data_IF_789338126254
#
_entry.id   IF_789338126254
#
_cell.length_a   1.000
_cell.length_b   1.000
_cell.length_c   1.000
_cell.angle_alpha   90.00
_cell.angle_beta   90.00
_cell.angle_gamma   90.00
#
_symmetry.space_group_name_H-M   'P 1'
#
loop_
_entity.id
_entity.type
_entity.pdbx_description
1 polymer ?
#
# COMPACT_ATOMS: atom_id res chain seq x y z
N UNK A 1 -23.92 -0.54 15.56
CA UNK A 1 -23.01 0.71 15.56
C UNK A 1 -21.76 1.04 15.08
N UNK A 2 -21.46 1.43 13.70
CA UNK A 2 -20.22 1.68 12.75
C UNK A 2 -19.47 2.72 13.48
N UNK A 3 -18.44 2.08 14.19
CA UNK A 3 -17.24 3.15 14.29
C UNK A 3 -17.25 4.08 13.19
N UNK A 4 -16.82 5.27 13.29
CA UNK A 4 -16.53 5.99 12.23
C UNK A 4 -14.98 6.01 12.15
N UNK A 5 -14.47 5.33 11.59
CA UNK A 5 -13.26 5.04 11.34
C UNK A 5 -13.35 6.05 10.02
N UNK A 6 -13.00 6.92 9.89
CA UNK A 6 -12.51 8.33 9.40
C UNK A 6 -11.10 8.34 9.71
N UNK A 7 -10.35 6.86 9.14
CA UNK A 7 -8.84 6.46 8.73
C UNK A 7 -8.84 6.96 7.60
N UNK A 8 -7.85 7.92 7.79
CA UNK A 8 -7.07 9.05 6.07
C UNK A 8 -6.21 8.20 5.41
N UNK A 9 -7.07 6.71 4.68
CA UNK A 9 -6.30 6.18 4.52
C UNK A 9 -5.69 6.82 2.80
N UNK A 10 -6.22 8.03 2.22
CA UNK A 10 -5.60 8.95 1.26
C UNK A 10 -4.02 9.35 2.10
N UNK A 11 -4.37 9.77 3.23
CA UNK A 11 -2.92 10.21 4.09
C UNK A 11 -1.96 9.13 4.17
N UNK A 12 -2.41 7.54 4.13
CA UNK A 12 -1.43 6.92 4.24
C UNK A 12 -0.93 6.57 3.05
N UNK A 13 -1.06 6.72 2.00
CA UNK A 13 -0.69 6.87 0.49
C UNK A 13 -0.06 8.07 0.23
N UNK A 14 -0.52 9.15 0.59
CA UNK A 14 0.37 10.59 0.44
C UNK A 14 1.37 10.47 1.23
N UNK A 15 1.57 10.02 2.61
CA UNK A 15 3.13 9.72 2.92
C UNK A 15 3.69 8.59 2.33
N UNK A 16 3.38 7.36 1.69
CA UNK A 16 3.79 6.63 1.03
C UNK A 16 4.41 7.14 -0.41
N UNK A 17 4.04 8.36 -0.83
CA UNK A 17 4.39 8.90 -2.11
C UNK A 17 5.65 9.57 -1.34
N UNK A 18 5.29 10.46 -0.43
CA UNK A 18 6.39 11.32 0.33
C UNK A 18 8.11 10.15 0.12
N UNK A 19 7.62 9.64 0.75
CA UNK A 19 8.73 8.33 0.82
C UNK A 19 9.56 8.31 -0.31
N UNK A 20 8.65 7.63 -1.14
CA UNK A 20 9.00 7.03 -2.33
C UNK A 20 9.59 8.05 -3.58
N UNK A 21 8.89 9.36 -3.61
CA UNK A 21 9.21 10.19 -4.37
C UNK A 21 9.84 11.41 -3.94
N UNK A 22 9.82 11.89 -2.70
CA UNK A 22 10.39 12.97 -2.30
C UNK A 22 11.66 12.25 -1.93
N UNK A 23 11.80 11.70 -1.29
CA UNK A 23 13.03 10.93 -0.07
C UNK A 23 14.11 10.19 -1.01
N UNK A 24 13.49 9.28 -2.21
CA UNK A 24 14.45 8.10 -2.96
C UNK A 24 14.27 7.20 -2.21
N UNK A 25 13.69 6.62 -1.23
CA UNK A 25 13.46 5.31 -0.35
C UNK A 25 12.27 4.76 -0.61
N UNK A 26 12.49 3.45 -1.12
CA UNK A 26 11.29 2.29 -0.52
C UNK A 26 11.28 1.60 0.44
N UNK A 27 10.26 1.48 1.82
CA UNK A 27 10.26 1.37 2.87
C UNK A 27 10.22 -0.38 3.18
N UNK A 28 9.46 -0.89 2.07
CA UNK A 28 9.74 -2.76 1.91
C UNK A 28 9.28 -3.47 3.22
N UNK A 29 8.35 -3.15 4.05
CA UNK A 29 7.71 -3.60 5.08
C UNK A 29 6.10 -3.21 5.89
N UNK A 30 5.85 -2.67 4.54
CA UNK A 30 3.93 -1.93 4.68
C UNK A 30 3.25 -2.97 5.78
N UNK A 31 3.05 -2.85 6.47
CA UNK A 31 1.69 -3.40 7.29
C UNK A 31 0.89 -2.40 8.23
N UNK A 32 0.00 -3.18 8.86
CA UNK A 32 -0.89 -1.88 9.48
C UNK A 32 -0.63 -1.47 10.46
N UNK A 33 0.61 -2.06 11.10
CA UNK A 33 1.36 -1.53 12.74
C UNK A 33 2.94 -0.43 11.84
N UNK A 34 2.88 -0.55 10.62
CA UNK A 34 3.92 0.48 10.30
C UNK A 34 3.16 1.85 10.02
N UNK A 35 1.81 1.76 10.42
CA UNK A 35 1.03 3.37 10.40
C UNK A 35 0.29 3.44 11.51
N UNK A 36 0.61 4.88 12.35
CA UNK A 36 -0.07 5.61 13.17
C UNK A 36 -0.71 6.54 12.89
N UNK A 37 -1.86 6.67 13.87
CA UNK A 37 -2.35 8.18 14.09
C UNK A 37 -1.78 8.99 14.87
N UNK A 38 -1.72 10.35 14.56
CA UNK A 38 -1.08 11.31 15.62
C UNK A 38 -1.94 11.53 16.70
N UNK A 39 -1.52 12.09 17.94
CA UNK A 39 -2.46 12.15 19.60
C UNK A 39 -2.47 13.60 19.50
N UNK A 40 -3.26 14.08 20.46
CA UNK A 40 -3.24 15.35 20.84
C UNK A 40 -2.27 15.55 21.99
N UNK A 41 -1.58 16.63 21.41
CA UNK A 41 -0.17 16.91 22.01
C UNK A 41 -1.03 18.66 22.77
N UNK A 42 -0.26 18.90 24.24
CA UNK A 42 -0.86 20.64 24.50
C UNK A 42 -2.13 20.70 24.23
N UNK A 43 -3.18 19.62 24.25
CA UNK A 43 -4.68 19.97 24.03
C UNK A 43 -5.10 20.30 22.66
N UNK A 44 -4.39 20.28 21.78
CA UNK A 44 -4.29 20.41 20.05
C UNK A 44 -4.81 19.59 19.57
N UNK A 45 -5.94 19.24 18.99
CA UNK A 45 -6.38 17.90 18.45
C UNK A 45 -5.77 17.89 16.67
N UNK A 46 -5.14 18.95 16.38
CA UNK A 46 -5.32 18.67 14.68
C UNK A 46 -4.03 18.16 14.50
N UNK A 47 -3.28 17.27 15.03
CA UNK A 47 -2.44 16.28 14.75
C UNK A 47 -3.50 14.72 14.96
N UNK A 48 -5.03 14.77 15.39
CA UNK A 48 -5.55 13.34 15.70
C UNK A 48 -5.63 13.09 14.56
N UNK A 49 -5.78 13.78 13.15
CA UNK A 49 -6.02 13.38 11.43
C UNK A 49 -4.94 13.04 10.87
N UNK A 50 -3.83 13.51 11.12
CA UNK A 50 -2.61 12.84 10.61
C UNK A 50 -2.05 11.44 10.56
N UNK A 51 -1.84 10.62 9.75
CA UNK A 51 -1.29 9.64 9.56
C UNK A 51 0.43 9.72 9.71
N UNK A 52 1.13 8.64 10.30
CA UNK A 52 2.63 8.40 10.59
C UNK A 52 2.89 7.31 9.90
N UNK A 53 4.27 7.10 9.00
CA UNK A 53 4.62 5.85 9.16
C UNK A 53 6.07 5.78 9.29
N UNK A 54 6.13 4.59 10.54
CA UNK A 54 6.91 3.57 11.14
C UNK A 54 7.84 3.07 10.72
N UNK A 55 8.76 3.26 11.50
CA UNK A 55 9.81 1.51 10.95
C UNK A 55 10.26 1.58 9.81
N UNK A 56 11.29 2.56 9.44
CA UNK A 56 12.10 2.35 8.38
C UNK A 56 13.20 1.09 8.39
N UNK A 57 13.17 0.58 9.28
CA UNK A 57 14.37 -0.48 10.01
C UNK A 57 14.66 -1.15 8.31
N UNK A 58 13.78 -1.40 7.54
CA UNK A 58 14.04 -2.42 6.22
C UNK A 58 13.99 -1.43 4.94
N UNK A 59 13.82 0.17 5.03
CA UNK A 59 14.19 0.98 4.20
C UNK A 59 15.23 0.99 3.21
N UNK A 60 15.01 1.05 2.01
CA UNK A 60 16.34 1.03 0.77
C UNK A 60 16.23 1.80 -0.20
N UNK A 61 17.13 2.63 -0.42
CA UNK A 61 17.18 4.03 -1.34
C UNK A 61 17.56 3.25 -2.85
N UNK A 62 16.29 3.64 -3.21
CA UNK A 62 16.12 2.82 -4.55
C UNK A 62 16.96 4.28 -5.64
N UNK A 63 17.14 5.05 -5.58
CA UNK A 63 17.52 6.53 -6.28
C UNK A 63 19.18 6.45 -6.28
N UNK A 64 20.05 6.25 -7.29
CA UNK A 64 21.37 7.32 -7.75
C UNK A 64 21.23 8.88 -6.99
N UNK A 65 22.65 9.14 -6.66
CA UNK A 65 22.63 10.47 -6.43
C UNK A 65 22.33 11.00 -7.90
N UNK A 66 22.45 11.05 -8.78
CA UNK A 66 21.88 11.71 -10.02
C UNK A 66 20.59 11.92 -10.15
N UNK A 67 19.47 11.24 -9.47
CA UNK A 67 18.33 11.15 -9.14
C UNK A 67 17.72 9.67 -10.06
N UNK A 68 18.40 9.06 -10.81
CA UNK A 68 17.97 7.78 -11.41
C UNK A 68 17.80 6.71 -11.10
N UNK A 69 16.92 5.40 -11.15
CA UNK A 69 16.27 4.70 -10.64
C UNK A 69 17.96 3.87 -10.45
N UNK A 70 18.17 2.93 -9.17
CA UNK A 70 19.08 1.94 -9.41
C UNK A 70 18.86 0.82 -9.93
N UNK A 71 19.89 0.10 -10.79
CA UNK A 71 19.34 -1.12 -11.02
C UNK A 71 18.94 -2.10 -10.45
N UNK A 72 17.91 -3.44 -10.59
CA UNK A 72 17.94 -4.33 -9.34
C UNK A 72 19.79 -5.41 -9.41
N UNK A 73 19.62 -5.73 -8.06
CA UNK A 73 20.54 -6.24 -7.79
C UNK A 73 20.41 -7.42 -8.50
N UNK A 74 21.39 -8.36 -8.98
CA UNK A 74 20.96 -9.92 -9.50
C UNK A 74 20.77 -10.39 -8.36
N UNK A 75 21.31 -10.54 -7.28
CA UNK A 75 21.11 -11.12 -6.04
C UNK A 75 20.61 -10.36 -4.92
N UNK A 76 19.60 -10.44 -4.64
CA UNK A 76 18.71 -9.29 -3.78
C UNK A 76 18.85 -10.00 -2.12
N UNK A 77 18.73 -9.12 -1.42
CA UNK A 77 18.59 -9.86 -0.15
C UNK A 77 17.14 -10.47 0.10
N UNK A 78 17.15 -11.66 1.04
CA UNK A 78 15.93 -12.08 1.01
C UNK A 78 15.07 -11.17 1.99
N UNK A 79 13.70 -11.32 1.33
CA UNK A 79 12.67 -10.37 2.17
C UNK A 79 12.44 -10.91 3.46
N UNK A 80 12.52 -9.94 4.26
CA UNK A 80 12.38 -10.17 5.93
C UNK A 80 11.00 -9.87 6.41
N UNK A 81 10.36 -8.58 5.95
CA UNK A 81 9.07 -7.95 6.21
C UNK A 81 7.39 -9.01 6.59
N UNK A 82 6.69 -8.54 6.92
CA UNK A 82 5.39 -9.67 7.02
C UNK A 82 4.67 -10.47 5.72
N UNK A 83 4.87 -11.96 5.68
CA UNK A 83 4.62 -12.83 4.90
C UNK A 83 3.43 -12.20 4.51
N UNK A 84 2.45 -11.71 5.23
CA UNK A 84 0.96 -11.70 5.00
C UNK A 84 0.49 -10.31 3.57
N UNK A 85 1.42 -9.12 3.87
CA UNK A 85 1.82 -8.33 2.98
C UNK A 85 2.88 -7.69 1.84
N UNK A 86 3.55 -9.50 2.12
CA UNK A 86 4.94 -9.69 1.36
C UNK A 86 3.96 -9.53 -0.20
N UNK A 87 4.93 -8.40 -1.28
CA UNK A 87 4.19 -7.97 -2.56
C UNK A 87 5.07 -9.46 -3.69
N UNK A 88 4.00 -9.50 -4.80
CA UNK A 88 4.31 -10.64 -5.38
C UNK A 88 5.86 -10.86 -5.81
N UNK A 89 6.43 -9.91 -5.89
CA UNK A 89 8.04 -10.10 -6.59
C UNK A 89 8.89 -10.46 -4.98
N UNK A 90 8.10 -9.88 -4.10
CA UNK A 90 9.24 -10.64 -2.72
C UNK A 90 9.56 -12.40 -3.07
N UNK A 91 8.21 -12.80 -3.47
CA UNK A 91 8.03 -14.85 -3.65
C UNK A 91 9.20 -15.08 -4.21
N UNK A 92 9.07 -14.34 -5.24
CA UNK A 92 10.17 -14.35 -6.81
C UNK A 92 11.72 -13.91 -6.52
N UNK A 93 11.78 -13.28 -4.95
CA UNK A 93 13.46 -12.77 -4.73
C UNK A 93 13.70 -11.81 -5.76
N UNK A 94 13.03 -10.75 -6.19
CA UNK A 94 13.27 -9.96 -6.90
C UNK A 94 13.48 -8.55 -6.09
N UNK A 95 14.20 -7.43 -6.68
CA UNK A 95 14.39 -6.25 -6.07
C UNK A 95 13.52 -5.80 -5.85
N UNK A 96 12.85 -4.92 -4.93
CA UNK A 96 11.77 -4.48 -4.23
C UNK A 96 12.01 -3.08 -4.45
N UNK A 97 11.24 -2.16 -5.33
CA UNK A 97 10.85 -1.01 -6.03
C UNK A 97 9.54 -0.53 -5.36
N UNK A 98 9.36 0.78 -5.56
CA UNK A 98 8.12 1.93 -5.83
C UNK A 98 6.70 1.14 -5.62
N UNK A 99 6.40 0.39 -7.00
CA UNK A 99 5.42 -0.85 -7.23
C UNK A 99 5.15 -1.85 -5.90
N UNK A 100 6.30 -2.16 -5.42
CA UNK A 100 6.04 -3.39 -4.52
C UNK A 100 5.40 -2.62 -3.20
N UNK A 101 5.88 -1.66 -3.01
CA UNK A 101 5.48 -0.21 -1.50
C UNK A 101 4.45 -0.49 -1.92
N UNK A 102 3.53 0.14 -3.10
CA UNK A 102 2.31 0.30 -3.55
C UNK A 102 1.44 -1.17 -3.53
N UNK A 103 1.64 -2.04 -3.95
CA UNK A 103 1.01 -3.21 -4.08
C UNK A 103 0.80 -3.91 -2.04
N UNK A 104 1.94 -3.23 -1.16
CA UNK A 104 1.84 -3.77 -0.23
C UNK A 104 0.33 -2.56 0.44
N UNK A 105 0.82 -1.30 0.05
CA UNK A 105 0.05 -0.68 0.95
C UNK A 105 -1.52 -0.67 -0.34
N UNK A 106 -2.05 -1.45 -0.64
CA UNK A 106 -3.11 -1.89 -1.89
C UNK A 106 -3.87 -3.26 -0.55
N UNK A 107 -3.14 -3.93 -0.23
CA UNK A 107 -3.07 -4.67 0.64
C UNK A 107 -3.50 -4.68 2.40
N UNK A 108 -2.77 -3.73 2.49
CA UNK A 108 -3.29 -3.04 4.07
C UNK A 108 -4.34 -2.07 3.62
N UNK A 109 -4.61 -1.60 2.85
CA UNK A 109 -6.14 -0.78 2.55
C UNK A 109 -7.38 -1.80 2.58
N UNK A 110 -7.13 -2.72 1.61
CA UNK A 110 -8.39 -3.76 1.25
C UNK A 110 -8.85 -4.57 3.19
N UNK A 111 -7.44 -4.85 3.70
CA UNK A 111 -7.62 -5.48 5.03
C UNK A 111 -8.33 -4.55 5.91
N UNK A 112 -7.99 -3.28 5.91
CA UNK A 112 -8.75 -2.35 6.68
C UNK A 112 -9.80 -1.82 6.54
N UNK A 113 -10.02 -1.70 5.39
CA UNK A 113 -12.38 -1.99 5.00
C UNK A 113 -12.57 -3.19 4.86
N UNK A 114 -12.07 -4.48 4.69
CA UNK A 114 -12.52 -5.61 4.33
C UNK A 114 -12.44 -6.08 5.72
N UNK A 115 -11.60 -5.79 6.71
CA UNK A 115 -11.25 -6.88 7.91
C UNK A 115 -9.86 -8.01 7.50
N UNK A 116 -10.11 -8.71 6.79
CA UNK A 116 -8.79 -9.50 6.42
C UNK A 116 -8.69 -9.31 4.84
N UNK A 117 -7.34 -10.39 4.78
CA UNK A 117 -6.72 -10.45 3.58
C UNK A 117 -7.84 -12.06 3.24
N UNK A 118 -8.04 -12.51 1.84
CA UNK A 118 -8.24 -13.74 1.43
C UNK A 118 -8.00 -15.00 2.22
N UNK A 119 -5.86 -14.74 2.22
CA UNK A 119 -5.18 -15.91 2.30
C UNK A 119 -4.56 -15.39 3.82
N UNK A 120 -5.00 -14.83 4.76
CA UNK A 120 -4.95 -14.85 5.92
C UNK A 120 -4.67 -16.20 7.40
N UNK A 121 -5.39 -17.21 6.08
CA UNK A 121 -5.52 -18.79 6.79
C UNK A 121 -4.01 -19.25 6.22
N UNK A 122 -3.30 -19.00 5.57
CA UNK A 122 -2.26 -19.20 4.87
C UNK A 122 -0.82 -18.93 5.60
N UNK A 123 -0.47 -20.35 5.50
CA UNK A 123 0.88 -20.02 6.34
C UNK A 123 2.73 -20.37 5.83
N UNK A 124 2.52 -20.88 4.62
CA UNK A 124 3.48 -21.41 3.45
C UNK A 124 3.32 -19.96 2.72
N UNK A 125 4.88 -19.26 2.40
CA UNK A 125 4.92 -18.45 1.11
C UNK A 125 4.38 -19.14 -0.28
N UNK A 126 4.01 -20.29 -0.41
CA UNK A 126 4.18 -20.72 -1.88
C UNK A 126 2.38 -20.30 -1.88
N UNK A 127 1.82 -20.61 -0.81
CA UNK A 127 0.19 -20.82 -1.04
C UNK A 127 -0.31 -19.52 -1.05
N UNK A 128 0.53 -18.19 -0.15
CA UNK A 128 0.00 -16.71 -0.29
C UNK A 128 0.53 -16.19 -1.82
N UNK A 129 1.47 -16.58 -2.42
CA UNK A 129 1.64 -16.08 -3.56
C UNK A 129 0.86 -16.51 -4.91
N UNK A 130 0.23 -18.07 -4.98
CA UNK A 130 -0.48 -18.63 -5.47
C UNK A 130 -1.93 -18.15 -4.84
N UNK A 131 -2.38 -17.42 -4.47
CA UNK A 131 -3.78 -17.00 -3.80
C UNK A 131 -3.54 -15.24 -4.02
N UNK A 132 -2.21 -14.96 -3.64
CA UNK A 132 -2.22 -13.61 -4.47
C UNK A 132 -2.43 -13.29 -6.02
N UNK A 133 -2.05 -14.50 -6.93
CA UNK A 133 -2.00 -14.36 -8.26
C UNK A 133 -3.19 -14.75 -8.74
N UNK A 134 -3.94 -15.82 -7.89
CA UNK A 134 -5.69 -15.89 -8.16
C UNK A 134 -6.18 -14.67 -7.89
N UNK A 135 -5.94 -13.88 -7.08
CA UNK A 135 -6.72 -12.60 -6.70
C UNK A 135 -6.82 -11.29 -7.81
N UNK A 136 -6.13 -11.64 -8.45
CA UNK A 136 -5.57 -10.86 -10.26
C UNK A 136 -7.04 -10.78 -10.76
N UNK A 137 -7.38 -12.12 -11.22
CA UNK A 137 -8.63 -12.49 -12.33
C UNK A 137 -9.96 -12.75 -11.27
N UNK A 138 -11.23 -13.35 -12.30
CA UNK A 138 -12.26 -14.07 -12.48
C UNK A 138 -12.68 -14.15 -10.31
N UNK A 139 -12.64 -15.31 -10.13
CA UNK A 139 -13.35 -15.99 -8.97
C UNK A 139 -12.44 -15.13 -7.30
N UNK A 140 -10.98 -15.00 -7.55
CA UNK A 140 -10.14 -14.41 -6.73
C UNK A 140 -10.36 -13.10 -6.54
N UNK A 141 -10.27 -12.38 -8.00
CA UNK A 141 -10.39 -11.00 -7.75
C UNK A 141 -11.54 -10.21 -7.43
N UNK A 142 -12.59 -11.20 -7.14
CA UNK A 142 -13.96 -11.04 -6.82
C UNK A 142 -14.44 -11.24 -5.23
N UNK A 143 -13.16 -12.25 -4.96
CA UNK A 143 -13.19 -12.82 -3.57
C UNK A 143 -12.26 -11.42 -2.66
N UNK A 144 -11.53 -10.42 -3.37
CA UNK A 144 -10.83 -9.90 -2.94
C UNK A 144 -10.86 -8.99 -2.78
N UNK A 145 -11.59 -8.29 -3.81
CA UNK A 145 -12.10 -6.45 -4.02
C UNK A 145 -13.82 -6.88 -4.35
N UNK A 146 -14.57 -7.65 -4.44
CA UNK A 146 -15.72 -7.57 -4.39
C UNK A 146 -16.64 -7.14 -3.24
N UNK A 147 -17.30 -6.10 -3.85
CA UNK A 147 -18.33 -5.03 -2.93
C UNK A 147 -17.69 -4.10 -2.13
N UNK A 148 -15.93 -3.94 -2.99
CA UNK A 148 -15.82 -2.14 -3.15
C UNK A 148 -15.74 -1.81 -4.42
N UNK A 149 -16.05 -0.07 -3.98
CA UNK A 149 -15.88 0.29 -5.12
C UNK A 149 -14.77 0.03 -6.50
N UNK A 150 -15.37 -0.01 -7.60
CA UNK A 150 -14.70 -0.01 -9.40
C UNK A 150 -12.84 -0.12 -8.66
N UNK A 151 -12.89 0.98 -8.21
CA UNK A 151 -11.55 2.03 -8.40
C UNK A 151 -10.57 0.99 -7.42
N UNK A 152 -10.34 0.15 -6.65
CA UNK A 152 -9.90 -0.70 -6.39
C UNK A 152 -9.27 -2.00 -7.06
N UNK A 153 -10.17 -1.83 -8.41
CA UNK A 153 -10.02 -2.84 -9.49
C UNK A 153 -9.10 -1.65 -9.81
N UNK A 154 -9.66 -1.01 -10.39
CA UNK A 154 -8.34 0.15 -11.22
C UNK A 154 -7.41 0.19 -10.44
N UNK A 155 -7.05 0.52 -9.63
CA UNK A 155 -5.82 0.79 -8.50
C UNK A 155 -5.39 -0.16 -8.69
N UNK A 156 -5.52 -1.70 -8.70
CA UNK A 156 -5.03 -2.99 -8.73
C UNK A 156 -4.32 -3.16 -10.21
N UNK A 157 -5.14 -2.69 -11.22
CA UNK A 157 -4.46 -2.83 -12.74
C UNK A 157 -3.52 -2.03 -12.99
N UNK A 158 -3.02 -0.79 -11.95
CA UNK A 158 -2.49 0.18 -12.32
C UNK A 158 -1.00 -0.25 -11.16
N UNK A 159 -1.13 -0.90 -10.70
CA UNK A 159 -0.26 -1.85 -10.01
C UNK A 159 0.57 -3.09 -10.53
N UNK A 160 -0.31 -3.66 -11.31
CA UNK A 160 -0.12 -4.62 -12.24
C UNK A 160 1.01 -4.37 -13.68
N UNK A 161 0.82 -2.67 -13.95
CA UNK A 161 0.96 -2.40 -15.17
C UNK A 161 2.62 -2.52 -14.90
N UNK A 162 2.90 -1.73 -13.34
CA UNK A 162 4.12 -1.07 -13.55
C UNK A 162 5.54 -2.15 -13.39
N UNK A 163 6.74 -2.06 -14.33
CA UNK A 163 7.91 -2.37 -13.81
C UNK A 163 8.45 -2.23 -13.08
N UNK A 164 9.90 -2.52 -12.61
CA UNK A 164 10.72 -2.39 -11.07
C UNK A 164 10.79 -1.06 -11.48
N UNK A 165 11.38 -0.36 -12.47
CA UNK A 165 11.89 0.91 -12.53
C UNK A 165 10.92 2.10 -13.04
N UNK A 166 9.48 1.54 -13.32
CA UNK A 166 8.38 2.40 -13.64
C UNK A 166 8.27 3.50 -12.42
N UNK A 167 8.12 5.14 -12.77
CA UNK A 167 7.50 6.18 -11.71
C UNK A 167 6.22 5.59 -11.79
N UNK A 168 5.36 4.89 -10.33
CA UNK A 168 3.93 4.92 -10.81
C UNK A 168 2.96 6.60 -10.50
N UNK A 169 1.84 6.49 -11.18
CA UNK A 169 1.11 7.44 -11.22
C UNK A 169 0.40 7.92 -9.69
N UNK A 170 1.29 8.19 -8.67
CA UNK A 170 0.70 8.48 -7.79
C UNK A 170 -0.70 9.54 -7.77
N UNK A 171 -0.58 10.72 -8.38
CA UNK A 171 -1.93 11.28 -8.41
C UNK A 171 -3.03 11.06 -9.19
N UNK A 172 -2.87 9.67 -9.68
CA UNK A 172 -4.41 8.75 -10.29
C UNK A 172 -4.23 7.56 -9.81
N UNK A 173 -3.89 7.24 -8.67
CA UNK A 173 -4.03 6.37 -7.33
C UNK A 173 -4.67 7.17 -6.60
N UNK A 174 -4.41 8.52 -6.29
CA UNK A 174 -4.72 9.69 -5.37
C UNK A 174 -6.26 9.28 -5.99
N UNK A 175 -6.39 10.19 -7.15
CA UNK A 175 -7.79 10.26 -7.51
C UNK A 175 -8.75 9.26 -7.67
N UNK A 176 -8.55 7.75 -7.91
CA UNK A 176 -9.35 6.89 -8.07
C UNK A 176 -9.63 6.24 -6.66
N UNK A 177 -8.60 6.30 -5.22
CA UNK A 177 -9.13 6.16 -3.98
C UNK A 177 -9.90 7.41 -3.48
N UNK A 178 -9.52 8.61 -4.13
CA UNK A 178 -10.72 9.83 -3.57
C UNK A 178 -12.12 9.31 -3.98
N UNK A 179 -12.17 9.33 -5.81
CA UNK A 179 -13.42 8.56 -5.97
C UNK A 179 -13.86 7.54 -5.75
N UNK A 180 -13.54 6.41 -4.94
CA UNK A 180 -13.88 5.19 -3.87
C UNK A 180 -14.79 5.55 -2.79
N UNK A 181 -13.89 6.76 -2.14
CA UNK A 181 -14.30 7.34 -0.83
C UNK A 181 -15.38 8.04 -0.95
N UNK A 182 -16.10 9.15 -2.03
CA UNK A 182 -16.93 9.23 -2.61
C UNK A 182 -17.97 8.73 -2.68
N UNK A 183 -17.94 7.61 -3.62
CA UNK A 183 -18.92 6.47 -3.91
C UNK A 183 -19.64 5.69 -2.70
N UNK A 184 -18.69 5.57 -1.84
CA UNK A 184 -19.02 4.68 -0.36
C UNK A 184 -20.00 5.66 0.10
N UNK A 185 -20.13 7.05 -0.18
CA UNK A 185 -21.20 7.77 0.46
C UNK A 185 -20.56 9.08 1.76
N UNK A 186 -19.39 8.69 1.65
CA UNK A 186 -18.60 9.47 2.66
C UNK A 186 -18.64 11.21 2.31
N UNK A 187 -19.54 12.03 3.15
CA UNK A 187 -19.64 13.33 2.06
C UNK A 187 -17.85 13.70 2.71
N UNK A 188 -16.62 14.09 1.94
CA UNK A 188 -15.56 14.93 2.30
C UNK A 188 -16.02 16.36 2.71
N UNK A 189 -15.72 16.44 3.54
CA UNK A 189 -15.52 17.63 4.52
C UNK A 189 -14.48 18.53 3.61
N UNK A 190 -15.02 19.60 2.94
CA UNK A 190 -13.50 19.90 2.55
C UNK A 190 -13.24 21.03 3.81
N UNK A 191 -11.80 21.35 4.05
CA UNK A 191 -11.30 22.16 5.15
C UNK A 191 -11.65 23.43 5.26
N UNK A 192 -11.93 24.11 5.91
CA UNK A 192 -11.95 25.77 5.67
C UNK A 192 -10.84 25.70 6.12
#
# INVERSE_FOLDING_TARGET
MAAKTNVNIKESLEICFRVTCNVGFVHRSLNPSTFAIGRVINGDPRDLRNVYILDFGFAHQYRNPDGTHKAPRPNPSKYIGSARYAPRNAYLNRELSRVDDLEMWLYVVVELVKGALPWVAQRNAKDIFDYQKSVRTGLGLREFLGGLPVEFVDMMKEVDKLAYADDPNYNEIYSLITNAIQMSGQKVSAAQ
#
